data_IF_803521806331
#
_entry.id   IF_803521806331
#
_cell.length_a   1.000
_cell.length_b   1.000
_cell.length_c   1.000
_cell.angle_alpha   90.00
_cell.angle_beta   90.00
_cell.angle_gamma   90.00
#
_symmetry.space_group_name_H-M   'P 1'
#
loop_
_entity.id
_entity.type
_entity.pdbx_description
1 polymer ?
#
# COMPACT_ATOMS: atom_id res chain seq x y z
N UNK A 1 3.12 15.68 -1.94
CA UNK A 1 4.46 14.83 -1.87
C UNK A 1 3.67 13.33 -1.54
N UNK A 2 2.94 13.23 -0.85
CA UNK A 2 2.52 11.94 -0.72
C UNK A 2 2.17 11.04 -1.30
N UNK A 3 2.06 10.78 -2.54
CA UNK A 3 2.49 9.72 -3.23
C UNK A 3 3.34 9.27 -3.78
N UNK A 4 4.57 9.55 -3.64
CA UNK A 4 6.17 10.01 -3.96
C UNK A 4 6.06 8.77 -2.41
N UNK A 5 5.85 9.30 -0.97
CA UNK A 5 6.17 8.50 0.39
C UNK A 5 5.11 6.80 -0.11
N UNK A 6 4.18 7.06 -0.37
CA UNK A 6 3.36 5.68 -0.88
C UNK A 6 4.38 4.59 -1.30
N UNK A 7 5.01 5.57 -2.61
CA UNK A 7 5.56 4.50 -3.71
C UNK A 7 6.96 4.07 -3.21
N UNK A 8 7.77 4.82 -2.31
CA UNK A 8 8.78 4.28 -1.61
C UNK A 8 8.17 3.27 -0.84
N UNK A 9 7.68 3.92 0.57
CA UNK A 9 6.46 2.41 1.18
C UNK A 9 6.08 1.07 1.05
N UNK A 10 5.77 0.67 -0.47
CA UNK A 10 5.15 -0.41 -1.55
C UNK A 10 6.80 -0.71 -1.16
N UNK A 11 7.57 -0.21 -2.23
CA UNK A 11 8.76 -0.90 -2.33
C UNK A 11 9.81 -1.14 -0.99
N UNK A 12 9.60 -1.02 -0.11
CA UNK A 12 10.65 -1.05 0.96
C UNK A 12 9.48 -1.99 1.59
N UNK A 13 8.22 -2.11 2.03
CA UNK A 13 7.66 -2.71 2.76
C UNK A 13 7.28 -4.31 1.99
N UNK A 14 7.55 -4.28 0.63
CA UNK A 14 7.70 -5.25 -0.20
C UNK A 14 8.79 -6.37 -0.17
N UNK A 15 10.44 -5.73 0.01
CA UNK A 15 11.50 -6.09 0.24
C UNK A 15 11.20 -6.88 1.52
N UNK A 16 10.51 -6.03 2.64
CA UNK A 16 10.77 -6.40 3.85
C UNK A 16 9.99 -7.62 4.09
N UNK A 17 8.58 -7.23 3.85
CA UNK A 17 7.76 -8.62 3.84
C UNK A 17 8.07 -10.08 2.87
N UNK A 18 9.22 -9.38 2.07
CA UNK A 18 9.30 -10.43 1.31
C UNK A 18 10.51 -11.30 1.88
N UNK A 19 11.26 -10.75 2.40
CA UNK A 19 12.52 -11.40 3.76
C UNK A 19 11.69 -11.87 4.82
N UNK A 20 11.00 -11.75 5.40
CA UNK A 20 10.37 -12.51 5.79
C UNK A 20 9.40 -13.48 5.84
N UNK A 21 8.46 -13.57 4.59
CA UNK A 21 7.87 -14.69 4.47
C UNK A 21 8.50 -15.55 4.09
N UNK A 22 10.08 -15.30 3.25
CA UNK A 22 11.21 -16.36 2.86
C UNK A 22 11.87 -17.21 3.79
N UNK A 23 11.67 -16.89 5.15
CA UNK A 23 12.00 -17.98 5.94
C UNK A 23 11.10 -18.92 6.47
N UNK A 24 9.98 -18.85 6.12
CA UNK A 24 9.06 -20.08 6.93
C UNK A 24 7.99 -20.83 5.20
N UNK A 25 8.53 -21.52 5.14
CA UNK A 25 7.99 -22.58 4.57
C UNK A 25 6.79 -23.84 4.98
N UNK A 26 6.19 -22.56 6.33
CA UNK A 26 4.81 -24.48 6.83
C UNK A 26 3.37 -23.07 6.18
N UNK A 27 2.59 -24.44 5.39
CA UNK A 27 1.56 -24.17 4.87
C UNK A 27 0.50 -24.26 5.70
N UNK A 28 -0.26 -23.43 5.88
CA UNK A 28 -1.53 -23.14 7.01
C UNK A 28 -2.09 -21.96 6.33
N UNK A 29 -3.98 -22.52 6.25
CA UNK A 29 -4.94 -21.42 6.05
C UNK A 29 -4.60 -20.35 6.20
N UNK A 30 -4.19 -19.81 7.41
CA UNK A 30 -4.17 -18.48 7.43
C UNK A 30 -3.04 -18.17 6.91
N UNK A 31 -1.89 -18.53 6.47
CA UNK A 31 -0.79 -17.73 5.49
C UNK A 31 -1.00 -17.39 4.03
N UNK A 32 -2.43 -18.22 3.44
CA UNK A 32 -2.75 -18.15 2.29
C UNK A 32 -3.56 -16.92 2.45
N UNK A 33 -4.48 -16.50 3.42
CA UNK A 33 -5.38 -15.40 3.67
C UNK A 33 -4.67 -13.91 3.71
N UNK A 34 -3.64 -14.10 4.72
CA UNK A 34 -2.84 -13.23 5.22
C UNK A 34 -1.95 -12.44 4.03
N UNK A 35 -1.68 -13.72 3.13
CA UNK A 35 -0.71 -12.92 2.09
C UNK A 35 -1.82 -12.62 0.84
N UNK A 36 -2.43 -13.28 0.75
CA UNK A 36 -3.93 -12.26 -0.61
C UNK A 36 -4.41 -11.01 0.00
N UNK A 37 -4.79 -10.90 1.54
CA UNK A 37 -4.63 -9.61 2.20
C UNK A 37 -3.78 -8.19 2.14
N UNK A 38 -2.51 -8.64 2.24
CA UNK A 38 -1.80 -8.05 1.73
C UNK A 38 -1.76 -7.84 0.50
N UNK A 39 -1.56 -8.35 -0.39
CA UNK A 39 -1.60 -8.13 -2.05
C UNK A 39 -2.79 -7.84 -2.70
N UNK A 40 -3.77 -7.50 -1.90
CA UNK A 40 -5.13 -7.20 -2.39
C UNK A 40 -4.86 -5.18 -1.90
N UNK A 41 -4.34 -5.47 -1.08
CA UNK A 41 -4.20 -3.77 0.05
C UNK A 41 -3.19 -3.29 -1.00
N UNK A 42 -1.72 -3.59 -0.94
CA UNK A 42 -0.69 -3.80 -1.75
C UNK A 42 -1.13 -2.72 -3.37
N UNK A 43 -1.88 -3.96 -4.35
CA UNK A 43 -1.94 -3.99 -5.82
C UNK A 43 -3.47 -2.58 -5.58
N UNK A 44 -4.60 -2.04 -4.76
CA UNK A 44 -5.02 -1.46 -4.95
C UNK A 44 -4.47 0.05 -4.93
N UNK A 45 -3.34 -0.04 -3.94
CA UNK A 45 -2.49 1.15 -3.17
C UNK A 45 -1.93 1.28 -4.37
N UNK A 46 -1.16 0.72 -5.23
CA UNK A 46 -0.62 0.44 -6.28
C UNK A 46 -1.35 1.19 -7.90
N UNK A 47 -2.68 0.57 -7.66
CA UNK A 47 -3.96 0.97 -8.67
C UNK A 47 -4.15 2.70 -8.75
N UNK A 48 -3.96 2.89 -7.44
CA UNK A 48 -4.45 4.38 -6.98
C UNK A 48 -3.32 5.32 -7.18
N UNK A 49 -2.26 4.68 -7.13
CA UNK A 49 -0.96 5.74 -7.38
C UNK A 49 -1.22 5.79 -8.70
N UNK A 50 -0.35 5.14 -9.83
CA UNK A 50 -1.00 5.16 -11.49
C UNK A 50 -1.83 5.83 -11.86
N UNK A 51 -3.14 5.76 -11.17
CA UNK A 51 -4.18 6.61 -12.14
C UNK A 51 -4.29 7.96 -11.43
N UNK A 52 -3.50 8.27 -10.66
CA UNK A 52 -2.99 9.81 -10.16
C UNK A 52 -2.50 10.20 -11.30
N UNK A 53 -1.43 9.60 -12.24
CA UNK A 53 -0.72 9.88 -13.68
C UNK A 53 -1.13 9.54 -14.66
N UNK A 54 -2.44 8.85 -14.58
CA UNK A 54 -2.74 8.26 -16.13
C UNK A 54 -4.44 8.35 -15.66
N UNK A 55 -4.63 9.60 -16.39
CA UNK A 55 -6.36 9.62 -16.50
C UNK A 55 -7.69 9.04 -17.18
N UNK A 56 -6.75 8.10 -18.06
CA UNK A 56 -6.81 6.51 -19.00
C UNK A 56 -7.04 5.58 -17.76
N UNK A 57 -8.50 4.88 -17.56
CA UNK A 57 -8.92 4.13 -16.77
C UNK A 57 -7.85 2.49 -17.67
N UNK A 58 -8.10 2.44 -19.05
CA UNK A 58 -7.81 1.27 -19.50
C UNK A 58 -6.10 1.13 -19.44
N UNK A 59 -5.18 2.15 -19.74
CA UNK A 59 -3.92 2.48 -19.74
C UNK A 59 -3.93 2.25 -17.99
N UNK A 60 -4.67 2.84 -16.92
CA UNK A 60 -3.83 2.97 -15.81
C UNK A 60 -3.99 1.44 -15.09
N UNK A 61 -4.94 0.73 -15.52
CA UNK A 61 -5.06 -0.75 -15.23
C UNK A 61 -4.07 -1.91 -15.55
N UNK A 62 -4.13 -1.49 -16.78
CA UNK A 62 -3.05 -2.23 -17.57
C UNK A 62 -1.16 -1.73 -16.52
N UNK A 63 -0.97 -0.86 -16.44
CA UNK A 63 -0.01 -0.51 -16.27
C UNK A 63 0.39 -0.71 -14.77
N UNK A 64 -1.05 -0.53 -13.80
CA UNK A 64 -0.75 -0.84 -12.62
C UNK A 64 -0.67 -2.56 -12.53
N UNK A 65 -1.25 -3.36 -12.82
CA UNK A 65 -1.00 -4.71 -13.15
C UNK A 65 -0.19 -5.05 -13.33
N UNK A 66 0.76 -4.58 -14.48
CA UNK A 66 2.31 -5.17 -14.47
C UNK A 66 3.06 -4.84 -13.25
N UNK A 67 3.54 -3.68 -12.69
CA UNK A 67 4.02 -2.77 -11.82
C UNK A 67 3.52 -4.22 -10.60
N UNK A 68 2.39 -4.25 -9.99
CA UNK A 68 1.63 -4.75 -9.29
C UNK A 68 2.19 -6.64 -9.36
N UNK A 69 2.56 -6.99 -10.45
CA UNK A 69 3.07 -8.14 -10.78
C UNK A 69 4.40 -8.60 -10.37
N UNK A 70 4.92 -7.44 -10.96
CA UNK A 70 6.56 -7.56 -10.38
C UNK A 70 6.78 -7.59 -9.24
N UNK A 71 6.14 -6.91 -8.58
CA UNK A 71 6.11 -6.57 -6.74
C UNK A 71 5.83 -7.59 -6.09
N UNK A 72 4.59 -8.30 -6.14
CA UNK A 72 4.22 -9.73 -6.22
C UNK A 72 4.57 -10.76 -5.90
N UNK A 73 5.60 -10.88 -7.66
CA UNK A 73 6.18 -12.08 -7.67
C UNK A 73 7.42 -12.17 -6.71
N UNK A 74 8.26 -10.68 -6.79
CA UNK A 74 9.19 -11.07 -5.45
C UNK A 74 8.49 -11.20 -4.19
N UNK A 75 7.91 -10.69 -4.16
CA UNK A 75 7.65 -11.15 -2.54
C UNK A 75 6.83 -12.42 -2.46
N UNK A 76 6.43 -13.20 -3.41
CA UNK A 76 5.82 -14.25 -3.15
C UNK A 76 7.08 -15.83 -4.00
N UNK A 77 7.63 -15.30 -4.59
CA UNK A 77 8.82 -16.05 -5.17
C UNK A 77 9.09 -17.46 -4.07
N UNK A 78 9.39 -17.46 -3.01
CA UNK A 78 9.43 -18.71 -2.60
C UNK A 78 8.40 -19.48 -1.38
N UNK A 79 6.97 -19.11 -1.62
CA UNK A 79 6.06 -19.32 -1.20
C UNK A 79 5.17 -20.30 -2.02
N UNK A 80 4.34 -21.10 -1.63
CA UNK A 80 4.02 -22.50 -2.03
C UNK A 80 2.83 -21.91 -3.49
N UNK A 81 2.25 -22.79 -4.78
CA UNK A 81 1.91 -22.23 -5.86
C UNK A 81 0.62 -21.94 -5.15
N UNK A 82 -0.18 -22.59 -4.28
CA UNK A 82 -1.14 -22.06 -3.96
C UNK A 82 -1.62 -20.99 -3.74
N UNK A 83 -0.52 -20.13 -2.83
CA UNK A 83 -0.42 -19.14 -2.33
C UNK A 83 0.01 -18.11 -3.15
N UNK A 84 0.97 -18.51 -3.99
CA UNK A 84 1.07 -17.50 -5.47
C UNK A 84 0.13 -17.34 -6.17
N UNK A 85 -0.75 -18.22 -6.42
CA UNK A 85 -2.05 -18.37 -7.54
C UNK A 85 -2.88 -17.33 -6.76
N UNK A 86 -3.29 -17.66 -5.30
CA UNK A 86 -4.46 -16.80 -4.50
C UNK A 86 -4.10 -15.11 -4.56
N UNK A 87 -2.44 -14.92 -4.21
CA UNK A 87 -1.94 -13.57 -4.50
C UNK A 87 -2.29 -13.00 -5.69
N UNK A 88 -2.18 -13.68 -7.03
CA UNK A 88 -1.89 -13.35 -8.35
C UNK A 88 -3.91 -12.78 -8.58
N UNK A 89 -4.28 -13.84 -8.33
CA UNK A 89 -5.69 -13.93 -8.16
C UNK A 89 -6.29 -12.18 -7.27
N UNK A 90 -5.81 -11.85 -5.99
CA UNK A 90 -6.47 -10.36 -5.39
C UNK A 90 -5.33 -9.26 -5.88
N UNK A 91 -4.20 -9.50 -6.78
CA UNK A 91 -3.30 -8.77 -7.70
C UNK A 91 -4.32 -8.07 -8.77
N UNK A 92 -5.15 -8.76 -9.49
CA UNK A 92 -5.75 -8.35 -10.53
C UNK A 92 -7.14 -7.53 -10.35
N UNK A 93 -7.84 -8.08 -9.17
CA UNK A 93 -8.66 -7.72 -8.16
C UNK A 93 -8.30 -6.39 -7.64
N UNK A 94 -7.75 -6.29 -6.73
CA UNK A 94 -6.73 -5.18 -6.35
C UNK A 94 -6.41 -3.90 -6.77
N UNK A 95 -5.76 -4.37 -7.99
CA UNK A 95 -5.26 -3.31 -9.68
C UNK A 95 -6.29 -2.79 -9.76
N UNK A 96 -7.06 -3.02 -10.10
CA UNK A 96 -8.38 -2.89 -11.32
C UNK A 96 -9.17 -1.83 -9.96
N UNK A 97 -9.33 -2.50 -9.33
CA UNK A 97 -10.29 -1.54 -8.13
C UNK A 97 -9.57 -0.62 -8.28
N UNK A 98 -8.21 -0.26 -7.65
CA UNK A 98 -7.37 1.05 -7.46
C UNK A 98 -7.53 1.93 -8.46
N UNK A 99 -7.55 1.77 -9.46
CA UNK A 99 -7.22 2.60 -10.68
C UNK A 99 -8.66 2.95 -11.12
N UNK A 100 -9.66 2.16 -10.85
CA UNK A 100 -11.47 2.26 -11.08
C UNK A 100 -11.60 3.71 -9.43
N UNK A 101 -10.92 3.55 -8.49
CA UNK A 101 -11.30 4.21 -7.29
C UNK A 101 -10.29 5.39 -7.33
N UNK A 102 -9.16 5.65 -8.27
CA UNK A 102 -8.40 7.03 -8.26
C UNK A 102 -9.21 7.58 -9.31
N UNK A 103 -10.12 7.16 -10.29
CA UNK A 103 -10.54 8.41 -11.27
C UNK A 103 -12.13 8.41 -10.48
N UNK A 104 -12.48 8.06 -10.05
CA UNK A 104 -13.73 8.27 -8.84
C UNK A 104 -13.08 9.54 -7.66
N UNK A 105 -12.10 8.91 -7.15
CA UNK A 105 -11.80 10.01 -5.94
C UNK A 105 -11.31 11.49 -6.45
N UNK A 106 -11.08 11.21 -7.61
CA UNK A 106 -10.73 13.12 -8.10
C UNK A 106 -10.88 14.00 -6.81
N UNK A 107 -11.53 14.12 -6.30
CA UNK A 107 -12.29 15.25 -5.62
C UNK A 107 -10.96 15.28 -4.27
N UNK A 108 -11.06 13.38 -3.84
CA UNK A 108 -11.10 13.28 -2.04
C UNK A 108 -9.11 12.47 -2.52
N UNK A 109 -8.44 12.55 -3.71
CA UNK A 109 -7.66 11.91 -4.14
C UNK A 109 -6.61 11.74 -2.91
N UNK A 110 -6.46 12.66 -1.98
CA UNK A 110 -4.99 13.00 -1.39
C UNK A 110 -5.83 11.66 -0.10
N UNK A 111 -6.79 12.04 0.21
CA UNK A 111 -7.57 11.64 1.67
C UNK A 111 -7.64 9.60 1.06
N UNK A 112 -7.74 9.73 -0.38
CA UNK A 112 -8.05 8.44 -0.59
C UNK A 112 -6.33 7.65 -0.38
N UNK A 113 -5.27 8.13 -0.89
CA UNK A 113 -3.74 7.77 -0.58
C UNK A 113 -3.20 7.36 0.50
N UNK A 114 -3.94 8.56 1.41
CA UNK A 114 -3.59 8.51 2.73
C UNK A 114 -4.30 7.29 3.39
N UNK A 115 -4.84 6.88 3.42
CA UNK A 115 -6.43 5.81 3.58
C UNK A 115 -5.68 4.53 2.95
N UNK A 116 -6.20 4.47 2.01
CA UNK A 116 -5.31 3.13 1.48
C UNK A 116 -3.65 2.52 1.94
N UNK A 117 -2.68 3.82 2.13
CA UNK A 117 -1.23 3.38 2.39
C UNK A 117 -1.19 2.95 3.96
N UNK A 118 -2.66 3.36 4.73
CA UNK A 118 -2.72 3.14 6.43
C UNK A 118 -3.32 1.84 6.05
N UNK A 119 -4.02 1.36 5.38
CA UNK A 119 -4.86 -0.27 5.23
C UNK A 119 -3.38 -1.05 4.96
N UNK A 120 -2.81 -0.47 3.65
CA UNK A 120 -1.75 -1.13 3.72
C UNK A 120 0.14 -1.31 4.73
N UNK A 121 -0.11 -0.42 5.59
CA UNK A 121 0.65 -0.63 6.38
C UNK A 121 -0.33 -1.50 7.98
N UNK A 122 -1.32 -1.31 8.04
CA UNK A 122 -2.00 -2.53 8.69
C UNK A 122 -2.19 -3.64 8.44
N UNK A 123 -2.35 -3.58 7.03
CA UNK A 123 -2.14 -5.55 6.52
C UNK A 123 -0.90 -6.35 6.67
N UNK A 124 -0.01 -5.49 6.55
CA UNK A 124 1.36 -5.41 6.39
C UNK A 124 2.06 -5.93 8.00
N UNK A 125 1.91 -5.31 8.48
CA UNK A 125 1.83 -5.00 10.18
C UNK A 125 1.23 -6.71 10.62
N UNK A 126 -0.22 -7.17 10.21
CA UNK A 126 -1.24 -8.00 11.11
C UNK A 126 -0.61 -9.38 10.50
N UNK A 127 -0.08 -9.27 9.01
CA UNK A 127 0.54 -10.35 8.09
C UNK A 127 2.10 -10.92 9.18
N UNK A 128 2.64 -9.99 9.08
CA UNK A 128 4.06 -10.15 9.66
C UNK A 128 4.06 -10.22 11.21
N UNK A 129 2.45 -10.00 11.93
CA UNK A 129 2.66 -10.83 13.32
C UNK A 129 1.94 -11.95 13.51
N UNK A 130 1.10 -12.25 12.54
CA UNK A 130 0.16 -13.46 13.10
C UNK A 130 0.93 -14.45 11.94
N UNK A 131 1.90 -14.14 11.01
CA UNK A 131 2.84 -15.13 10.24
C UNK A 131 3.52 -15.39 11.22
N UNK A 132 4.23 -15.08 12.59
CA UNK A 132 5.30 -15.39 13.49
C UNK A 132 4.64 -16.29 14.76
N UNK A 133 3.27 -16.01 14.81
CA UNK A 133 2.74 -16.60 15.91
C UNK A 133 2.72 -17.54 16.13
N UNK A 134 3.04 -18.91 15.60
CA UNK A 134 3.55 -20.01 15.88
C UNK A 134 4.65 -20.01 16.26
N UNK A 135 5.95 -18.97 16.43
CA UNK A 135 7.11 -19.37 17.11
C UNK A 135 6.99 -18.41 18.01
N UNK A 136 6.22 -17.48 18.72
CA UNK A 136 5.67 -16.95 19.38
C UNK A 136 4.71 -16.34 20.23
N UNK A 137 4.69 -16.47 21.55
CA UNK A 137 2.60 -16.51 21.76
C UNK A 137 2.35 -15.16 22.11
N UNK A 138 3.28 -13.83 22.09
CA UNK A 138 2.97 -12.88 22.55
C UNK A 138 2.82 -12.39 21.13
N UNK A 139 1.56 -11.62 20.24
CA UNK A 139 1.81 -10.95 18.70
C UNK A 139 3.21 -10.15 18.35
N UNK A 140 2.99 -8.88 19.64
CA UNK A 140 4.32 -7.83 20.00
C UNK A 140 5.75 -8.38 19.83
N UNK A 141 5.64 -9.73 20.19
CA UNK A 141 7.05 -10.33 20.08
C UNK A 141 7.49 -10.73 18.82
N UNK A 142 6.41 -11.47 18.27
CA UNK A 142 5.99 -11.93 16.59
C UNK A 142 6.87 -11.01 16.00
N UNK A 143 6.50 -10.10 15.72
CA UNK A 143 6.67 -8.62 14.78
C UNK A 143 8.24 -8.76 14.12
N UNK A 144 8.98 -8.94 13.43
CA UNK A 144 10.39 -8.66 13.45
C UNK A 144 10.74 -7.36 13.56
N UNK A 145 11.50 -6.80 14.59
CA UNK A 145 12.68 -5.76 14.38
C UNK A 145 12.32 -4.68 13.19
N UNK A 146 12.74 -5.20 12.20
CA UNK A 146 13.20 -4.63 10.90
C UNK A 146 11.54 -4.13 10.17
N UNK A 147 10.36 -4.83 10.80
CA UNK A 147 9.06 -4.67 10.11
C UNK A 147 8.78 -3.38 11.02
N UNK A 148 8.85 -3.45 12.37
CA UNK A 148 8.59 -2.45 13.21
C UNK A 148 9.24 -0.95 13.09
N UNK A 149 11.11 -1.40 12.72
CA UNK A 149 11.22 0.61 12.40
C UNK A 149 10.57 0.41 11.23
N UNK A 150 10.27 -0.36 10.22
CA UNK A 150 10.06 0.33 8.96
C UNK A 150 8.72 0.80 9.03
N UNK A 151 7.74 0.48 9.69
CA UNK A 151 6.63 1.16 9.85
C UNK A 151 6.47 2.06 10.44
N UNK A 152 7.48 2.35 11.91
CA UNK A 152 6.94 3.70 12.57
C UNK A 152 8.49 4.46 11.62
N UNK A 153 8.89 4.43 10.62
CA UNK A 153 9.64 5.57 9.73
C UNK A 153 8.71 5.98 8.79
N UNK A 154 7.71 4.68 8.18
CA UNK A 154 6.56 5.06 7.10
C UNK A 154 5.28 5.74 7.55
N UNK A 155 5.14 5.37 8.71
CA UNK A 155 4.55 6.43 9.86
C UNK A 155 4.36 7.41 9.91
N UNK A 156 6.13 8.03 10.65
CA UNK A 156 6.77 9.64 10.64
C UNK A 156 6.30 10.33 9.37
N UNK A 157 6.71 9.73 8.25
CA UNK A 157 7.03 10.19 6.99
C UNK A 157 5.81 10.73 6.60
N UNK A 158 4.67 9.85 6.31
CA UNK A 158 3.58 10.09 6.13
C UNK A 158 2.85 10.72 6.38
N UNK A 159 3.04 10.98 7.91
CA UNK A 159 2.67 12.15 8.66
C UNK A 159 2.74 13.41 8.46
N UNK A 160 4.15 13.35 8.47
CA UNK A 160 4.79 14.93 8.20
C UNK A 160 4.94 15.57 6.62
N UNK A 161 4.18 14.21 5.77
CA UNK A 161 4.06 15.10 4.25
C UNK A 161 2.65 15.30 3.98
N UNK A 162 1.60 14.84 4.98
CA UNK A 162 0.21 14.91 4.70
C UNK A 162 0.16 16.24 5.44
N UNK A 163 0.69 16.41 6.74
CA UNK A 163 0.88 17.71 7.30
C UNK A 163 1.73 18.92 6.11
N UNK A 164 2.49 18.80 5.62
CA UNK A 164 2.87 19.61 4.65
C UNK A 164 2.13 19.90 3.70
N UNK A 165 1.51 18.83 3.06
CA UNK A 165 0.35 18.73 1.86
C UNK A 165 -1.38 19.69 2.55
N UNK A 166 -1.35 19.79 3.18
CA UNK A 166 -2.45 20.06 4.28
C UNK A 166 -2.59 21.53 3.92
N UNK A 167 -1.09 21.74 4.63
CA UNK A 167 -0.73 23.46 4.77
C UNK A 167 -0.99 24.19 3.47
N UNK A 168 -0.03 23.36 2.74
CA UNK A 168 0.01 23.90 1.25
C UNK A 168 -1.30 24.32 0.79
N UNK A 169 -2.26 23.50 1.00
CA UNK A 169 -3.69 23.01 0.03
C UNK A 169 -4.48 24.56 0.90
N UNK A 170 -4.69 24.83 2.34
CA UNK A 170 -5.04 25.99 3.36
C UNK A 170 -4.36 27.58 2.54
N UNK A 171 -2.86 27.43 2.49
CA UNK A 171 -2.30 28.39 1.92
C UNK A 171 -2.72 29.24 0.67
N UNK A 172 -3.35 28.12 -0.40
CA UNK A 172 -3.51 29.12 -1.98
C UNK A 172 -5.23 29.38 -1.78
N UNK A 173 -5.59 28.46 -0.90
CA UNK A 173 -6.91 29.01 -0.92
C UNK A 173 -7.53 30.44 -0.53
N UNK A 174 -6.74 31.31 0.29
CA UNK A 174 -6.78 32.79 0.77
C UNK A 174 -6.14 33.75 -0.05
N UNK A 175 -5.35 33.19 -1.05
CA UNK A 175 -4.81 34.06 -2.38
C UNK A 175 -6.23 34.12 -3.64
N UNK A 176 -7.08 33.40 -3.66
CA UNK A 176 -8.14 33.48 -4.20
C UNK A 176 -9.43 34.24 -4.21
N UNK A 177 -9.44 34.39 -2.31
CA UNK A 177 -10.76 35.02 -2.14
C UNK A 177 -10.23 36.86 -2.53
N UNK A 178 -9.06 37.17 -2.24
CA UNK A 178 -8.74 38.79 -1.85
C UNK A 178 -8.95 39.12 -3.35
N UNK A 179 -8.86 39.33 -4.40
CA UNK A 179 -9.21 39.45 -5.84
C UNK A 179 -10.63 39.82 -6.18
N UNK A 180 -11.76 39.56 -5.39
CA UNK A 180 -12.94 39.74 -5.81
C UNK A 180 -13.24 40.77 -4.98
N UNK A 181 -12.89 41.99 -4.10
CA UNK A 181 -13.42 43.06 -3.20
C UNK A 181 -12.86 44.20 -3.66
N UNK A 182 -12.59 44.27 -4.51
CA UNK A 182 -12.13 45.78 -5.02
C UNK A 182 -12.79 46.24 -6.74
N UNK A 183 -14.02 45.98 -6.07
CA UNK A 183 -14.57 47.10 -7.37
C UNK A 183 -15.87 47.74 -6.82
#
# INVERSE_FOLDING_TARGET
MVAIVSSISIVLLTFVLGSVFRRQTKEDHLSSCLSMFVTMTKSTLIGILVGVWISDIVFATVIAILISFLLVSIMTHQLSLKIVLESLGSLFMGAMMGAMLSIMATDNQLLSIVFFTILYLLSSIVAAGLWNRQTYPNFIKGIPSKVKISFAVIILFLGVTTYFDFMAVSTNGEETEQHHHQH
#
